data_IF_491889894673
#
_entry.id   IF_491889894673
#
_cell.length_a   1.000
_cell.length_b   1.000
_cell.length_c   1.000
_cell.angle_alpha   90.00
_cell.angle_beta   90.00
_cell.angle_gamma   90.00
#
_symmetry.space_group_name_H-M   'P 1'
#
loop_
_entity.id
_entity.type
_entity.pdbx_description
1 polymer ?
#
# COMPACT_ATOMS: atom_id res chain seq x y z
N UNK A 1 17.82 -6.98 -10.53
CA UNK A 1 17.05 -6.12 -10.24
C UNK A 1 15.68 -6.23 -11.17
N UNK A 2 14.29 -6.52 -10.43
CA UNK A 2 13.34 -6.48 -11.71
C UNK A 2 13.60 -4.71 -11.39
N UNK A 3 12.72 -4.64 -13.03
CA UNK A 3 12.19 -3.10 -13.25
C UNK A 3 10.87 -2.68 -12.71
N UNK A 4 10.60 -1.34 -12.69
CA UNK A 4 9.58 -0.73 -12.48
C UNK A 4 7.95 -1.60 -12.77
N UNK A 5 7.93 -2.04 -14.08
CA UNK A 5 7.28 -2.84 -15.00
C UNK A 5 6.95 -4.34 -13.88
N UNK A 6 7.86 -4.89 -14.26
CA UNK A 6 7.86 -6.17 -12.87
C UNK A 6 7.12 -6.13 -11.28
N UNK A 7 7.99 -5.10 -10.94
CA UNK A 7 6.98 -4.60 -9.70
C UNK A 7 5.57 -4.24 -9.51
N UNK A 8 5.41 -3.15 -10.48
CA UNK A 8 3.78 -3.02 -10.78
C UNK A 8 2.93 -4.24 -10.99
N UNK A 9 3.77 -5.56 -12.04
CA UNK A 9 3.25 -6.30 -12.13
C UNK A 9 2.94 -7.16 -10.82
N UNK A 10 3.80 -7.54 -10.06
CA UNK A 10 4.01 -8.29 -9.19
C UNK A 10 2.84 -7.48 -7.99
N UNK A 11 2.42 -6.52 -7.56
CA UNK A 11 1.94 -5.74 -6.59
C UNK A 11 0.75 -5.86 -7.08
N UNK A 12 0.20 -5.88 -8.36
CA UNK A 12 -0.81 -6.14 -9.12
C UNK A 12 -1.73 -7.42 -8.65
N UNK A 13 -0.46 -8.07 -8.52
CA UNK A 13 -1.40 -9.55 -8.19
C UNK A 13 -1.39 -10.26 -7.01
N UNK A 14 -0.57 -9.01 -5.92
CA UNK A 14 -1.20 -8.79 -4.77
C UNK A 14 -2.19 -8.17 -4.21
N UNK A 15 -2.63 -7.28 -4.99
CA UNK A 15 -3.97 -6.59 -4.92
C UNK A 15 -5.09 -7.46 -5.53
N UNK A 16 -4.80 -8.08 -6.27
CA UNK A 16 -5.59 -9.21 -6.52
C UNK A 16 -6.50 -10.15 -5.57
N UNK A 17 -4.75 -10.56 -5.03
CA UNK A 17 -4.88 -12.13 -4.60
C UNK A 17 -5.72 -11.49 -3.02
N UNK A 18 -5.21 -10.34 -2.19
CA UNK A 18 -5.33 -9.88 -1.30
C UNK A 18 -7.20 -9.39 -0.83
N UNK A 19 -7.76 -9.06 -2.19
CA UNK A 19 -8.86 -8.29 -2.38
C UNK A 19 -9.70 -9.26 -2.75
N UNK A 20 -9.52 -9.99 -3.55
CA UNK A 20 -10.40 -11.01 -4.50
C UNK A 20 -11.21 -9.99 -5.78
N UNK A 21 -10.66 -9.55 -6.46
CA UNK A 21 -11.23 -8.82 -7.44
C UNK A 21 -9.82 -8.10 -8.35
N UNK A 22 -10.34 -7.72 -9.56
CA UNK A 22 -9.37 -7.05 -10.83
C UNK A 22 -8.62 -5.88 -10.08
N UNK A 23 -7.70 -5.61 -10.58
CA UNK A 23 -7.04 -4.49 -10.21
C UNK A 23 -6.19 -4.21 -11.67
N UNK A 24 -6.26 -2.62 -11.90
CA UNK A 24 -5.76 -2.15 -12.58
C UNK A 24 -4.65 -0.75 -12.31
N UNK A 25 -3.34 -0.81 -12.55
CA UNK A 25 -2.23 0.52 -12.30
C UNK A 25 -2.88 1.61 -12.95
N UNK A 26 -3.28 2.70 -12.03
CA UNK A 26 -3.23 4.01 -12.73
C UNK A 26 -2.13 5.21 -12.10
N UNK A 27 -1.16 4.69 -11.11
CA UNK A 27 -0.05 6.16 -10.50
C UNK A 27 0.50 5.83 -10.09
N UNK A 28 1.13 6.37 -10.22
CA UNK A 28 2.33 6.50 -8.74
C UNK A 28 2.50 7.51 -7.86
N UNK A 29 2.14 7.94 -6.61
CA UNK A 29 2.19 8.51 -6.00
C UNK A 29 3.11 8.75 -4.98
N UNK A 30 4.21 9.33 -4.67
CA UNK A 30 5.04 9.62 -3.82
C UNK A 30 4.72 10.25 -2.08
N UNK A 31 4.75 10.02 -1.39
CA UNK A 31 4.71 9.82 0.01
C UNK A 31 5.31 10.13 1.19
N UNK A 32 5.11 11.35 1.86
CA UNK A 32 6.34 11.43 3.16
C UNK A 32 5.63 11.47 4.11
N UNK A 33 5.65 11.34 4.91
CA UNK A 33 5.12 11.32 6.66
C UNK A 33 6.13 11.66 7.45
N UNK A 34 5.53 12.71 7.94
CA UNK A 34 6.68 13.09 9.30
C UNK A 34 5.70 13.12 10.57
N UNK A 35 6.77 13.04 11.73
CA UNK A 35 6.11 13.04 12.94
C UNK A 35 7.15 13.51 14.08
N UNK A 36 6.55 14.99 14.85
CA UNK A 36 7.49 15.27 15.36
C UNK A 36 8.78 15.66 14.68
N UNK A 37 9.39 15.80 13.14
CA UNK A 37 10.34 16.22 13.32
C UNK A 37 10.85 15.10 12.59
N UNK A 38 10.51 13.97 12.48
CA UNK A 38 10.99 12.76 11.75
C UNK A 38 10.68 12.18 11.00
N UNK A 39 10.99 11.62 10.12
CA UNK A 39 10.17 11.07 8.70
C UNK A 39 10.04 9.47 9.57
N UNK A 40 8.47 9.05 9.28
CA UNK A 40 8.42 8.08 9.68
C UNK A 40 7.83 6.85 8.81
N UNK A 41 7.61 7.69 7.34
CA UNK A 41 7.42 6.75 6.60
C UNK A 41 7.72 7.58 4.88
N UNK A 42 8.38 6.79 4.09
CA UNK A 42 8.71 7.65 2.84
C UNK A 42 8.75 6.60 1.33
N UNK A 43 7.92 6.70 0.61
CA UNK A 43 7.89 5.49 -0.57
C UNK A 43 6.89 6.12 -1.64
N UNK A 44 6.67 5.22 -2.99
CA UNK A 44 5.81 5.50 -3.39
C UNK A 44 5.11 4.86 -3.32
N UNK A 45 3.61 5.29 -3.37
CA UNK A 45 2.47 4.54 -3.43
C UNK A 45 1.97 3.92 -4.46
N UNK A 46 1.82 3.10 -5.23
CA UNK A 46 1.03 2.62 -6.43
C UNK A 46 -0.71 2.45 -6.24
N UNK A 47 -1.34 3.56 -7.01
CA UNK A 47 -2.73 3.35 -7.26
C UNK A 47 -3.54 2.74 -7.73
N UNK A 48 -4.53 1.92 -7.64
CA UNK A 48 -4.89 0.75 -8.89
C UNK A 48 -6.06 1.11 -8.64
N UNK A 49 -6.87 1.08 -9.80
CA UNK A 49 -8.47 1.02 -10.11
C UNK A 49 -9.19 -0.90 -9.91
N UNK A 50 -10.19 -0.45 -8.87
CA UNK A 50 -10.50 -2.31 -8.76
C UNK A 50 -11.52 -2.35 -9.19
N UNK A 51 -12.17 -3.76 -10.19
CA UNK A 51 -12.89 -4.20 -10.61
C UNK A 51 -13.73 -5.24 -9.57
N UNK A 52 -15.26 -5.02 -9.86
CA UNK A 52 -15.81 -6.09 -8.84
C UNK A 52 -15.58 -6.29 -7.65
N UNK A 53 -14.93 -5.02 -6.78
CA UNK A 53 -14.88 -4.97 -5.10
C UNK A 53 -16.39 -4.53 -5.00
N UNK A 54 -16.96 -5.25 -3.90
CA UNK A 54 -18.24 -4.47 -3.37
C UNK A 54 -18.34 -3.23 -2.94
N UNK A 55 -17.19 -2.95 -2.13
CA UNK A 55 -17.31 -1.63 -1.50
C UNK A 55 -16.51 -0.42 -1.80
N UNK A 56 -15.05 -0.68 -2.60
CA UNK A 56 -14.24 0.26 -3.11
C UNK A 56 -13.88 0.04 -4.91
N UNK A 57 -13.93 1.46 -4.89
CA UNK A 57 -13.38 1.53 -6.47
C UNK A 57 -12.00 1.54 -6.64
N UNK A 58 -10.94 1.88 -5.26
CA UNK A 58 -9.13 2.25 -5.98
C UNK A 58 -8.90 1.42 -4.41
N UNK A 59 -7.60 1.51 -4.50
CA UNK A 59 -6.52 0.64 -3.72
C UNK A 59 -5.45 1.32 -3.52
N UNK A 60 -4.66 1.31 -2.99
CA UNK A 60 -3.50 2.43 -2.87
C UNK A 60 -2.81 1.04 -1.84
N UNK A 61 -1.10 0.89 -3.09
CA UNK A 61 -0.34 -0.92 -2.34
C UNK A 61 0.81 -0.05 -2.41
N UNK A 62 1.50 -0.72 -2.07
CA UNK A 62 3.02 -0.44 -1.81
C UNK A 62 3.95 -2.04 -0.90
N UNK A 63 5.02 -2.49 -1.43
CA UNK A 63 6.09 -3.14 -0.48
C UNK A 63 6.83 -2.38 0.27
N UNK A 64 7.08 -3.39 1.00
CA UNK A 64 8.78 -2.62 1.98
C UNK A 64 8.84 -4.28 2.30
N UNK A 65 10.40 -4.43 2.80
CA UNK A 65 10.86 -5.60 3.42
C UNK A 65 10.55 -6.23 4.89
N UNK A 66 10.51 -7.04 5.17
CA UNK A 66 9.89 -7.77 6.44
C UNK A 66 10.76 -7.98 7.48
N UNK A 67 11.25 -7.35 8.52
CA UNK A 67 11.78 -8.33 9.51
C UNK A 67 13.17 -7.79 9.25
N UNK A 68 13.94 -8.41 10.21
CA UNK A 68 15.05 -8.53 10.39
C UNK A 68 16.52 -9.13 9.60
N UNK A 69 16.09 -9.57 8.38
CA UNK A 69 16.73 -10.38 7.47
C UNK A 69 16.48 -9.75 5.81
N UNK A 70 15.33 -8.85 6.07
CA UNK A 70 15.29 -8.29 4.70
C UNK A 70 15.02 -9.29 3.33
N UNK A 71 14.16 -10.41 4.03
CA UNK A 71 14.45 -11.70 3.00
C UNK A 71 13.11 -11.81 2.27
N UNK A 72 11.97 -11.33 3.00
CA UNK A 72 10.45 -11.14 2.49
C UNK A 72 10.18 -9.87 1.90
N UNK A 73 9.39 -9.72 1.23
CA UNK A 73 8.61 -8.77 0.77
C UNK A 73 7.43 -8.63 1.13
N UNK A 74 6.81 -7.84 1.89
CA UNK A 74 5.48 -7.89 2.04
C UNK A 74 4.64 -6.65 1.55
N UNK A 75 3.41 -6.88 0.60
CA UNK A 75 2.67 -6.49 0.52
C UNK A 75 1.65 -5.68 0.95
N UNK A 76 1.01 -4.03 1.18
CA UNK A 76 0.33 -3.82 1.60
C UNK A 76 -0.59 -3.09 0.38
N UNK A 77 -2.41 -3.50 0.80
CA UNK A 77 -2.57 -2.62 -0.23
C UNK A 77 -4.26 -2.15 0.24
N UNK A 78 -4.26 -1.12 0.73
CA UNK A 78 -5.41 -0.23 1.52
C UNK A 78 -6.43 -0.04 0.67
N UNK A 79 -7.47 -0.47 0.90
CA UNK A 79 -9.03 0.31 0.22
C UNK A 79 -9.24 1.43 0.54
N UNK A 80 -9.64 1.61 -1.10
CA UNK A 80 -10.03 3.36 -0.74
C UNK A 80 -11.66 3.49 0.22
N UNK A 81 -11.85 3.42 1.25
CA UNK A 81 -12.95 3.40 2.07
C UNK A 81 -12.54 3.84 3.08
N UNK A 82 -13.37 5.23 3.30
CA UNK A 82 -13.37 6.27 4.05
C UNK A 82 -13.14 5.65 5.94
N UNK A 83 -12.21 6.13 6.50
CA UNK A 83 -11.81 7.63 6.10
C UNK A 83 -10.43 8.17 4.86
N UNK A 84 -9.96 6.35 4.44
CA UNK A 84 -8.99 6.40 3.28
C UNK A 84 -9.97 7.47 2.06
N UNK A 85 -8.74 8.15 1.44
CA UNK A 85 -9.05 9.08 0.64
C UNK A 85 -8.29 9.26 -0.25
N UNK A 86 -7.33 9.12 -0.04
CA UNK A 86 -6.06 9.30 -1.03
C UNK A 86 -4.68 8.51 -0.63
N UNK A 87 -3.58 8.71 -1.03
CA UNK A 87 -2.37 7.51 -0.93
C UNK A 87 -1.68 8.31 0.22
N UNK A 88 -1.84 9.41 0.67
CA UNK A 88 -1.21 10.06 2.05
C UNK A 88 -1.72 9.17 3.33
N UNK A 89 -3.50 9.55 2.91
CA UNK A 89 -4.16 8.93 4.23
C UNK A 89 -4.12 7.52 3.90
N UNK A 90 -4.09 6.72 3.76
CA UNK A 90 -3.64 5.06 3.12
C UNK A 90 -2.52 4.60 4.03
N UNK A 91 -1.42 5.33 3.94
CA UNK A 91 -0.36 5.61 4.84
C UNK A 91 -0.24 5.83 5.75
N UNK A 92 -1.34 6.87 6.87
CA UNK A 92 -1.28 7.24 7.92
C UNK A 92 -1.92 5.96 8.34
N UNK A 93 -3.02 5.12 8.28
CA UNK A 93 -4.10 4.37 7.97
C UNK A 93 -3.09 3.09 8.51
N UNK A 94 -2.03 2.80 7.76
CA UNK A 94 -1.21 1.58 8.22
C UNK A 94 -0.03 1.85 9.38
N UNK A 95 0.06 2.79 9.42
CA UNK A 95 0.91 3.47 10.46
C UNK A 95 0.42 3.33 11.31
N UNK A 96 -0.90 3.65 11.88
CA UNK A 96 -1.79 3.72 12.75
C UNK A 96 -2.15 2.19 13.09
N UNK A 97 -2.37 1.13 12.25
CA UNK A 97 -2.81 -0.37 12.47
C UNK A 97 -1.57 -1.39 13.06
N UNK A 98 -0.13 -0.69 12.33
CA UNK A 98 0.80 -0.60 12.63
C UNK A 98 1.41 -0.78 14.20
N UNK A 99 1.31 0.31 14.30
CA UNK A 99 1.48 1.05 16.20
C UNK A 99 0.23 0.40 17.06
N UNK A 100 -1.03 -0.32 16.68
CA UNK A 100 -2.03 -0.40 17.47
C UNK A 100 -1.27 -2.22 17.82
N UNK A 101 -0.46 -2.49 16.41
CA UNK A 101 -0.69 -4.51 16.69
C UNK A 101 0.77 -4.15 17.46
N UNK A 102 1.86 -3.41 17.61
CA UNK A 102 2.99 -3.15 18.48
C UNK A 102 2.31 -2.99 20.22
N UNK A 103 1.63 -2.59 20.45
CA UNK A 103 1.05 -1.85 21.64
C UNK A 103 0.20 -3.38 22.42
N UNK A 104 0.12 -4.45 21.70
CA UNK A 104 -0.50 -5.49 22.19
C UNK A 104 -0.20 -6.14 23.07
#
# INVERSE_FOLDING_TARGET
>A
MPNKQDYLAQLQVAVQELHKCGAVWRETVPVHEVFRGQTVWRGNVEVFDLNGHPKAKRCYAWSHLDGQNDERTRYVAVLEIPPVESAKTAVQASILADGQKQQS
#
